data_IF_466434077559
#
_entry.id   IF_466434077559
#
_cell.length_a   1.000
_cell.length_b   1.000
_cell.length_c   1.000
_cell.angle_alpha   90.00
_cell.angle_beta   90.00
_cell.angle_gamma   90.00
#
_symmetry.space_group_name_H-M   'P 1'
#
loop_
_entity.id
_entity.type
_entity.pdbx_description
1 polymer ?
#
# COMPACT_ATOMS: atom_id res chain seq x y z
N UNK A 1 -7.68 -16.92 4.29
CA UNK A 1 -6.86 -16.14 4.95
C UNK A 1 -6.95 -15.81 6.55
N UNK A 2 -8.23 -15.76 6.91
CA UNK A 2 -8.99 -15.72 8.46
C UNK A 2 -8.76 -17.09 8.40
N UNK A 3 -8.91 -18.35 8.33
CA UNK A 3 -8.54 -19.47 9.06
C UNK A 3 -6.83 -19.66 9.10
N UNK A 4 -5.95 -19.18 8.88
CA UNK A 4 -4.86 -19.00 9.30
C UNK A 4 -4.41 -18.25 10.57
N UNK A 5 -3.43 -19.18 11.18
CA UNK A 5 -3.31 -19.01 12.88
C UNK A 5 -2.59 -17.69 12.84
N UNK A 6 -2.21 -16.98 14.24
CA UNK A 6 -1.70 -15.61 14.41
C UNK A 6 -2.12 -14.58 13.74
N UNK A 7 -3.53 -14.77 13.38
CA UNK A 7 -4.26 -13.08 13.04
C UNK A 7 -4.74 -12.32 14.40
N UNK A 8 -4.62 -10.96 14.37
CA UNK A 8 -5.11 -10.01 15.08
C UNK A 8 -6.20 -9.43 14.44
N UNK A 9 -7.16 -9.34 14.87
CA UNK A 9 -8.36 -8.46 14.23
C UNK A 9 -8.63 -7.14 14.99
N UNK A 10 -8.39 -6.32 13.34
CA UNK A 10 -8.73 -4.95 14.48
C UNK A 10 -9.78 -4.54 13.06
N UNK A 11 -10.23 -3.22 13.57
CA UNK A 11 -11.11 -2.39 12.65
C UNK A 11 -10.52 -1.22 12.29
N UNK A 12 -10.41 -1.19 11.43
CA UNK A 12 -9.70 0.33 10.38
C UNK A 12 -10.59 1.30 10.19
N UNK A 13 -10.81 2.13 10.66
CA UNK A 13 -11.36 3.65 9.87
C UNK A 13 -11.13 4.33 9.28
N UNK A 14 -11.56 4.89 8.18
CA UNK A 14 -11.02 5.80 7.27
C UNK A 14 -12.47 6.53 7.07
N UNK A 15 -11.80 7.96 6.08
CA UNK A 15 -13.27 8.89 6.06
C UNK A 15 -14.46 8.09 5.64
N UNK A 16 -15.51 8.12 6.48
CA UNK A 16 -16.86 7.85 5.96
C UNK A 16 -16.87 6.03 5.92
N UNK A 17 -15.62 5.01 6.21
CA UNK A 17 -15.92 3.92 5.54
C UNK A 17 -14.82 2.61 7.09
N UNK A 18 -16.06 2.18 7.34
CA UNK A 18 -15.06 1.33 8.32
C UNK A 18 -14.65 -0.20 7.67
N UNK A 19 -13.11 -0.42 7.77
CA UNK A 19 -12.31 -1.53 7.10
C UNK A 19 -12.10 -2.10 7.89
N UNK A 20 -11.95 -3.52 7.98
CA UNK A 20 -11.40 -4.74 8.72
C UNK A 20 -10.33 -4.97 8.38
N UNK A 21 -9.55 -5.30 9.19
CA UNK A 21 -8.08 -5.46 9.02
C UNK A 21 -7.86 -6.87 10.09
N UNK A 22 -7.22 -8.03 9.50
CA UNK A 22 -6.67 -9.20 9.96
C UNK A 22 -4.96 -8.90 10.13
N UNK A 23 -3.91 -8.99 11.41
CA UNK A 23 -2.56 -8.44 11.09
C UNK A 23 -2.28 -9.69 11.58
N UNK A 24 -1.03 -9.90 10.65
CA UNK A 24 -0.19 -11.24 11.59
C UNK A 24 1.06 -10.84 11.34
N UNK A 25 2.14 -11.65 11.67
CA UNK A 25 3.43 -11.48 11.70
C UNK A 25 4.12 -10.24 10.21
N UNK A 26 3.70 -11.31 9.25
CA UNK A 26 3.80 -10.66 8.19
C UNK A 26 3.13 -9.93 6.99
N UNK A 27 1.94 -10.36 7.26
CA UNK A 27 0.80 -9.35 6.17
C UNK A 27 -0.52 -8.36 7.29
N UNK A 28 -1.24 -7.92 6.26
CA UNK A 28 -2.00 -7.10 6.88
C UNK A 28 -3.20 -7.47 5.60
N UNK A 29 -4.43 -8.02 6.18
CA UNK A 29 -5.49 -7.99 4.99
C UNK A 29 -6.34 -7.42 5.18
N UNK A 30 -7.07 -6.85 4.54
CA UNK A 30 -8.11 -5.68 4.72
C UNK A 30 -9.74 -6.07 3.95
N UNK A 31 -10.36 -5.79 4.41
CA UNK A 31 -11.81 -7.00 4.02
C UNK A 31 -12.72 -5.92 4.19
N UNK A 32 -13.71 -5.56 3.27
CA UNK A 32 -14.84 -5.44 2.95
C UNK A 32 -15.99 -5.47 3.99
N UNK A 33 -16.69 -4.27 4.18
CA UNK A 33 -17.60 -4.00 5.28
C UNK A 33 -18.54 -5.27 6.04
N UNK A 34 -18.79 -6.24 5.36
CA UNK A 34 -19.31 -7.52 5.78
C UNK A 34 -18.34 -8.45 6.07
N UNK A 35 -17.18 -8.22 6.00
CA UNK A 35 -15.88 -9.11 6.66
C UNK A 35 -16.23 -10.57 5.05
N UNK A 36 -16.55 -9.84 3.97
CA UNK A 36 -16.77 -11.62 3.49
C UNK A 36 -15.65 -11.55 2.27
N UNK A 37 -14.62 -10.43 1.73
CA UNK A 37 -14.06 -10.09 0.40
C UNK A 37 -12.79 -9.54 1.49
N UNK A 38 -11.78 -10.39 0.91
CA UNK A 38 -10.33 -9.53 0.76
C UNK A 38 -10.53 -8.84 -0.45
N UNK A 39 -9.64 -7.17 0.01
CA UNK A 39 -10.12 -6.00 -0.83
C UNK A 39 -8.23 -5.94 -0.75
N UNK A 40 -7.55 -6.14 -0.20
CA UNK A 40 -5.96 -5.95 -0.25
C UNK A 40 -5.56 -6.51 0.38
N UNK A 41 -4.20 -6.67 0.66
CA UNK A 41 -3.01 -7.63 1.41
C UNK A 41 -1.94 -6.53 1.49
N UNK A 42 -1.38 -6.37 2.57
CA UNK A 42 -0.11 -5.15 2.77
C UNK A 42 0.71 -6.32 3.23
N UNK A 43 1.68 -6.39 2.76
CA UNK A 43 3.04 -7.43 3.29
C UNK A 43 4.19 -5.95 4.10
N UNK A 44 4.10 -6.66 5.30
CA UNK A 44 5.22 -6.11 6.26
C UNK A 44 6.50 -6.93 6.14
N UNK A 45 7.16 -6.82 7.52
CA UNK A 45 8.30 -7.39 7.97
C UNK A 45 9.85 -6.99 7.17
N UNK A 46 10.70 -7.32 8.18
CA UNK A 46 11.82 -6.96 7.34
C UNK A 46 11.87 -7.98 6.83
N UNK A 47 12.16 -9.87 6.50
CA UNK A 47 12.70 -10.62 6.30
C UNK A 47 11.22 -10.91 5.08
N UNK A 48 10.22 -10.43 4.96
CA UNK A 48 9.24 -10.56 3.45
C UNK A 48 10.10 -9.78 2.22
N UNK A 49 10.03 -10.53 1.19
CA UNK A 49 10.33 -9.92 -0.31
C UNK A 49 9.04 -9.61 -0.99
N UNK A 50 9.27 -8.71 -1.71
CA UNK A 50 7.95 -8.52 -2.39
C UNK A 50 8.62 -8.24 -4.18
N UNK A 51 8.09 -8.83 -5.07
CA UNK A 51 8.83 -8.44 -6.24
C UNK A 51 7.81 -8.14 -7.29
N UNK A 52 7.75 -6.91 -7.73
CA UNK A 52 7.01 -6.11 -8.82
C UNK A 52 7.82 -6.20 -10.26
N UNK A 53 7.21 -7.22 -11.17
CA UNK A 53 7.97 -7.44 -12.40
C UNK A 53 9.42 -7.03 -12.53
N UNK A 54 9.73 -8.42 -11.27
CA UNK A 54 11.62 -8.84 -11.28
C UNK A 54 12.39 -7.70 -10.04
N UNK A 55 11.24 -6.95 -10.10
CA UNK A 55 11.64 -5.80 -9.08
C UNK A 55 11.60 -5.86 -7.31
N UNK A 56 12.56 -6.21 -6.67
CA UNK A 56 12.11 -6.25 -5.44
C UNK A 56 11.88 -4.96 -4.94
N UNK A 57 11.03 -5.08 -4.07
CA UNK A 57 10.50 -3.35 -3.07
C UNK A 57 10.53 -3.51 -1.56
N UNK A 58 10.68 -4.34 -1.06
CA UNK A 58 10.83 -4.18 0.33
C UNK A 58 12.27 -4.02 0.68
N UNK A 59 12.76 -3.08 1.80
CA UNK A 59 13.49 -2.23 1.92
C UNK A 59 14.65 -1.73 1.59
N UNK A 60 13.74 -1.24 0.14
CA UNK A 60 14.53 -0.36 -0.40
C UNK A 60 14.89 0.94 0.38
N UNK A 61 16.29 1.52 0.03
CA UNK A 61 16.04 3.17 0.81
C UNK A 61 15.24 4.04 0.47
N UNK A 62 15.28 5.23 1.06
CA UNK A 62 13.95 6.27 1.06
C UNK A 62 14.80 7.12 -0.36
N UNK A 63 15.80 7.03 -0.66
CA UNK A 63 16.72 7.92 -1.91
C UNK A 63 16.27 6.79 -2.64
N UNK A 64 16.36 5.72 -2.77
CA UNK A 64 16.02 4.91 -4.18
C UNK A 64 15.22 4.09 -5.02
N UNK A 65 13.76 5.11 -3.50
CA UNK A 65 11.98 4.25 -4.04
C UNK A 65 11.57 4.60 -5.31
N UNK A 66 11.87 5.87 -5.43
CA UNK A 66 10.91 6.58 -6.86
C UNK A 66 12.20 6.12 -8.14
N UNK A 67 13.27 5.72 -8.21
CA UNK A 67 13.96 4.90 -9.07
C UNK A 67 13.53 3.35 -9.45
N UNK A 68 13.49 2.87 -7.95
CA UNK A 68 13.07 1.48 -7.77
C UNK A 68 11.47 1.08 -8.33
N UNK A 69 10.62 2.31 -8.23
CA UNK A 69 9.34 2.10 -8.83
C UNK A 69 9.07 2.26 -9.71
N UNK A 70 9.69 3.20 -10.96
CA UNK A 70 9.91 3.55 -11.86
C UNK A 70 10.46 2.19 -13.02
N UNK A 71 11.37 1.18 -11.98
CA UNK A 71 12.21 0.30 -13.25
C UNK A 71 10.69 -1.08 -12.77
N UNK A 72 10.40 -1.11 -11.92
CA UNK A 72 9.28 -1.72 -11.83
C UNK A 72 7.72 -1.78 -12.57
N UNK A 73 7.54 -0.66 -12.48
CA UNK A 73 6.38 -0.19 -13.35
C UNK A 73 6.92 0.88 -14.44
N UNK A 74 7.25 0.58 -15.29
CA UNK A 74 7.64 1.79 -16.30
C UNK A 74 6.85 2.63 -16.90
N UNK A 75 6.85 3.52 -17.34
CA UNK A 75 5.46 4.72 -17.74
C UNK A 75 4.37 4.88 -16.81
N UNK A 76 3.91 4.36 -15.70
CA UNK A 76 3.28 4.71 -14.47
C UNK A 76 3.35 5.83 -14.03
N UNK A 77 1.90 6.30 -14.04
CA UNK A 77 1.91 7.43 -13.14
C UNK A 77 1.53 7.46 -11.87
N UNK A 78 3.16 7.66 -10.57
CA UNK A 78 2.91 7.55 -9.75
C UNK A 78 2.75 8.39 -8.41
N UNK A 79 2.47 8.67 -7.39
CA UNK A 79 1.89 10.04 -6.21
C UNK A 79 2.52 9.28 -4.96
N UNK A 80 3.07 10.73 -4.40
CA UNK A 80 3.89 10.61 -3.22
C UNK A 80 2.95 11.53 -2.10
N UNK A 81 2.85 11.36 -0.61
CA UNK A 81 2.99 12.20 0.78
C UNK A 81 4.29 12.30 1.02
N UNK A 82 5.23 11.79 0.23
CA UNK A 82 6.50 11.60 1.11
C UNK A 82 6.73 9.80 2.26
N UNK A 83 6.01 9.28 2.50
CA UNK A 83 5.70 8.52 3.31
C UNK A 83 4.92 7.36 2.55
N UNK A 84 4.13 7.22 1.71
CA UNK A 84 3.35 6.92 0.56
C UNK A 84 3.65 6.91 -0.67
N UNK A 85 4.00 5.30 -1.48
CA UNK A 85 4.11 6.02 -2.64
C UNK A 85 2.79 5.21 -3.48
N UNK A 86 2.50 5.41 -3.88
CA UNK A 86 1.05 4.99 -4.60
C UNK A 86 0.69 5.32 -6.13
N UNK A 87 0.52 3.76 -6.90
CA UNK A 87 0.28 3.94 -8.01
C UNK A 87 -1.54 3.93 -8.25
N UNK A 88 -2.09 4.55 -8.27
CA UNK A 88 -3.62 4.14 -8.26
C UNK A 88 -4.40 3.28 -9.68
N UNK A 89 -3.96 3.15 -10.71
CA UNK A 89 -4.33 2.46 -12.07
C UNK A 89 -3.86 0.91 -11.07
N UNK A 90 -2.76 0.83 -10.54
CA UNK A 90 -2.49 -0.68 -10.63
C UNK A 90 -2.51 -0.85 -8.57
N UNK A 91 -3.87 -0.46 -7.89
CA UNK A 91 -3.78 -0.23 -6.81
C UNK A 91 -2.51 -0.89 -5.71
N UNK A 92 -1.47 -0.45 -6.18
CA UNK A 92 -0.13 -0.28 -5.30
C UNK A 92 0.12 0.54 -4.53
N UNK A 93 0.48 0.49 -3.28
CA UNK A 93 0.90 1.35 -2.74
C UNK A 93 2.57 0.83 -1.99
N UNK A 94 3.10 1.70 -1.51
CA UNK A 94 4.74 1.21 -0.93
C UNK A 94 4.64 2.38 0.58
N UNK A 95 4.43 2.12 1.75
CA UNK A 95 5.15 3.11 2.55
C UNK A 95 6.56 2.52 3.10
N UNK A 96 7.27 3.78 3.50
CA UNK A 96 8.34 4.23 3.87
C UNK A 96 8.21 4.57 5.57
N UNK A 97 9.22 4.02 5.85
CA UNK A 97 9.51 4.61 7.47
C UNK A 97 11.02 3.85 7.72
N UNK A 98 11.26 4.75 9.01
CA UNK A 98 12.44 4.51 9.23
C UNK A 98 13.62 4.40 8.09
N UNK A 99 13.66 5.38 7.15
CA UNK A 99 14.69 5.66 6.06
C UNK A 99 14.59 4.62 4.59
N UNK A 100 13.82 3.25 4.69
CA UNK A 100 13.41 2.32 4.04
C UNK A 100 11.88 1.88 3.96
N UNK A 101 11.69 1.03 2.87
CA UNK A 101 10.39 0.66 2.57
C UNK A 101 10.02 0.04 3.84
N UNK A 102 9.04 0.05 4.07
CA UNK A 102 8.36 -0.93 5.51
C UNK A 102 7.35 -1.88 5.25
N UNK A 103 6.37 -1.67 3.97
CA UNK A 103 5.63 -2.31 3.37
C UNK A 103 5.64 -2.34 1.94
N UNK A 104 4.89 -3.04 1.38
CA UNK A 104 3.92 -2.84 0.00
C UNK A 104 2.40 -3.54 0.26
N UNK A 105 1.17 -2.87 -0.10
CA UNK A 105 -0.09 -3.26 -0.45
C UNK A 105 -0.24 -3.12 -1.73
N UNK A 106 -0.88 -4.66 -1.97
CA UNK A 106 -1.65 -4.61 -3.33
C UNK A 106 -3.03 -4.74 -3.59
N UNK A 107 -3.91 -4.16 -3.66
CA UNK A 107 -5.36 -3.89 -3.72
C UNK A 107 -5.98 -4.40 -5.29
N UNK A 108 -7.20 -4.55 -4.72
CA UNK A 108 -8.59 -4.72 -6.05
C UNK A 108 -8.14 -3.42 -6.99
N UNK A 109 -8.62 -3.63 -7.89
CA UNK A 109 -9.42 -2.48 -8.35
C UNK A 109 -9.82 -1.54 -7.70
N UNK A 110 -9.75 -0.16 -8.04
CA UNK A 110 -10.10 0.84 -7.21
C UNK A 110 -9.63 1.17 -5.85
N UNK A 111 -9.23 -0.13 -5.00
CA UNK A 111 -8.83 0.05 -3.95
C UNK A 111 -8.20 1.48 -3.12
N UNK A 112 -7.72 2.16 -3.96
CA UNK A 112 -6.89 3.28 -3.27
C UNK A 112 -8.13 4.28 -4.08
N UNK A 113 -8.71 4.16 -4.12
CA UNK A 113 -10.04 5.89 -4.52
C UNK A 113 -10.19 6.67 -3.00
N UNK A 114 -10.15 6.39 -2.30
CA UNK A 114 -10.33 7.23 -1.48
C UNK A 114 -9.00 8.11 -0.44
N UNK A 115 -7.42 8.14 -2.39
CA UNK A 115 -7.01 9.07 -2.16
C UNK A 115 -7.34 10.20 -3.50
N UNK A 116 -8.53 9.98 -3.98
CA UNK A 116 -8.83 10.89 -5.25
C UNK A 116 -9.31 11.65 -4.91
N UNK A 117 -9.71 12.51 -3.83
CA UNK A 117 -9.72 13.98 -3.33
C UNK A 117 -8.22 14.50 -3.50
N UNK A 118 -7.59 14.26 -2.43
CA UNK A 118 -6.25 14.65 -2.64
C UNK A 118 -5.33 15.04 -3.53
N UNK A 119 -5.71 13.92 -4.91
CA UNK A 119 -5.25 13.63 -5.95
C UNK A 119 -5.68 14.72 -7.30
N UNK A 120 -7.04 15.48 -6.56
CA UNK A 120 -7.67 16.63 -7.47
C UNK A 120 -7.30 18.07 -6.92
N UNK A 121 -6.57 17.90 -5.52
CA UNK A 121 -6.28 19.01 -4.96
C UNK A 121 -4.65 18.81 -4.33
N UNK A 122 -3.92 18.60 -5.79
CA UNK A 122 -2.07 18.40 -5.23
C UNK A 122 -1.47 19.48 -4.36
N UNK A 123 -2.22 20.92 -5.13
CA UNK A 123 -1.96 22.14 -4.48
C UNK A 123 -1.83 22.34 -3.26
N UNK A 124 -2.93 21.57 -2.37
CA UNK A 124 -2.95 21.61 -1.24
C UNK A 124 -2.78 20.55 0.04
N UNK A 125 -3.01 19.18 -0.98
CA UNK A 125 -3.09 18.07 -0.12
C UNK A 125 -1.90 17.55 0.36
N UNK A 126 -0.42 18.01 -0.30
CA UNK A 126 0.52 17.99 0.15
C UNK A 126 0.96 16.64 -1.00
N UNK A 127 0.29 16.13 -1.84
CA UNK A 127 0.82 15.02 -2.86
C UNK A 127 1.83 15.26 -3.46
N UNK A 128 2.58 14.77 -4.60
CA UNK A 128 3.42 15.26 -5.15
C UNK A 128 3.55 14.15 -6.28
N UNK A 129 3.57 14.19 -7.53
CA UNK A 129 3.27 13.10 -8.44
C UNK A 129 5.30 12.88 -8.89
N UNK A 130 5.36 11.50 -9.30
CA UNK A 130 6.63 10.87 -9.31
C UNK A 130 6.78 10.53 -10.78
#
# INVERSE_FOLDING_TARGET
IRNMTDFEETFYGGKNKEVRRDISKDIIAYYDKENKICEAIQFVNEHTDVYVNGVQLMRVPEEEVIPTLKRALPGEEGFTDGQNYMYMNKSLSVFVTEGQVWGVLVGKKHFLDFWKEDLEDLGHSGLMKF
#
